data_IF_716587066477
#
_entry.id   IF_716587066477
#
_cell.length_a   1.000
_cell.length_b   1.000
_cell.length_c   1.000
_cell.angle_alpha   90.00
_cell.angle_beta   90.00
_cell.angle_gamma   90.00
#
_symmetry.space_group_name_H-M   'P 1'
#
loop_
_entity.id
_entity.type
_entity.pdbx_description
1 polymer ?
#
# COMPACT_ATOMS: atom_id res chain seq x y z
N UNK A 1 0.10 -0.68 10.98
CA UNK A 1 0.90 0.74 10.48
C UNK A 1 2.35 0.02 11.37
N UNK A 2 3.64 -0.10 10.51
CA UNK A 2 4.80 -0.49 11.27
C UNK A 2 5.52 1.00 10.76
N UNK A 3 6.57 1.21 11.71
CA UNK A 3 7.48 2.69 12.43
C UNK A 3 8.65 1.84 12.04
N UNK A 4 9.34 2.87 11.66
CA UNK A 4 10.74 3.09 11.32
C UNK A 4 11.69 3.78 11.12
N UNK A 5 12.54 3.77 11.91
CA UNK A 5 13.61 5.10 11.98
C UNK A 5 13.34 5.96 13.37
N UNK A 6 14.14 7.22 13.21
CA UNK A 6 13.67 8.51 14.34
C UNK A 6 13.00 9.45 14.53
N UNK A 7 12.50 9.77 15.07
CA UNK A 7 11.52 11.38 15.18
C UNK A 7 11.73 11.65 14.22
N UNK A 8 13.37 12.32 13.81
CA UNK A 8 13.19 12.96 12.63
C UNK A 8 12.81 12.57 11.27
N UNK A 9 13.11 11.09 11.06
CA UNK A 9 13.22 10.72 9.89
C UNK A 9 11.94 9.60 10.09
N UNK A 10 11.30 9.40 10.42
CA UNK A 10 9.97 8.32 10.77
C UNK A 10 8.99 8.13 9.24
N UNK A 11 9.52 6.85 9.32
CA UNK A 11 8.69 5.87 7.69
C UNK A 11 7.73 5.36 8.62
N UNK A 12 6.55 6.03 8.21
CA UNK A 12 5.28 4.48 8.18
C UNK A 12 4.96 3.74 7.19
N UNK A 13 4.54 2.47 7.41
CA UNK A 13 4.47 1.27 6.47
C UNK A 13 3.18 1.35 6.84
N UNK A 14 1.89 1.52 5.75
CA UNK A 14 0.72 0.75 5.78
C UNK A 14 0.51 -0.61 5.64
N UNK A 15 -0.58 -1.04 6.32
CA UNK A 15 -1.13 -2.40 6.52
C UNK A 15 -2.71 -2.04 6.35
N UNK A 16 -3.16 -2.45 5.51
CA UNK A 16 -4.97 -2.40 5.27
C UNK A 16 -4.80 -3.81 4.35
N UNK A 17 -6.01 -4.31 4.91
CA UNK A 17 -6.59 -5.63 4.56
C UNK A 17 -7.70 -5.61 3.53
N UNK A 18 -8.13 -3.79 3.35
CA UNK A 18 -9.01 -3.89 2.49
C UNK A 18 -10.69 -4.03 2.73
N UNK A 19 -10.98 -4.26 4.14
CA UNK A 19 -12.40 -5.42 4.56
C UNK A 19 -13.22 -4.20 4.50
N UNK A 20 -13.32 -3.21 3.81
CA UNK A 20 -14.72 -2.39 3.17
C UNK A 20 -14.77 -2.45 1.37
N UNK A 21 -15.89 -2.95 1.08
CA UNK A 21 -16.41 -2.17 0.14
C UNK A 21 -17.88 -2.90 -0.11
N UNK A 22 -18.43 -1.94 -1.21
CA UNK A 22 -20.32 -2.35 -1.60
C UNK A 22 -20.33 -2.05 -3.16
N UNK A 23 -19.23 -1.40 -3.72
CA UNK A 23 -18.61 -1.74 -5.02
C UNK A 23 -17.77 -0.91 -5.74
N UNK A 24 -17.13 -1.62 -6.52
CA UNK A 24 -15.65 -1.50 -7.06
C UNK A 24 -15.65 -0.72 -8.14
N UNK A 25 -15.46 1.02 -7.44
CA UNK A 25 -14.68 2.27 -8.03
C UNK A 25 -13.45 1.74 -9.59
N UNK A 26 -13.22 2.80 -9.88
CA UNK A 26 -12.25 2.90 -10.97
C UNK A 26 -10.88 2.56 -9.52
N UNK A 27 -10.54 3.46 -8.89
CA UNK A 27 -9.67 3.57 -7.63
C UNK A 27 -9.30 1.99 -7.72
N UNK A 28 -10.50 1.44 -7.49
CA UNK A 28 -10.18 0.22 -6.81
C UNK A 28 -9.71 -0.65 -7.58
N UNK A 29 -10.19 -0.84 -8.91
CA UNK A 29 -9.21 -1.54 -9.86
C UNK A 29 -8.07 -1.27 -10.06
N UNK A 30 -7.85 0.17 -10.50
CA UNK A 30 -6.39 1.17 -9.98
C UNK A 30 -5.17 -0.11 -9.20
N UNK A 31 -5.91 -0.04 -8.15
CA UNK A 31 -5.13 -0.42 -6.67
C UNK A 31 -5.43 -2.60 -6.78
N UNK A 32 -5.88 -3.00 -7.15
CA UNK A 32 -5.96 -4.02 -7.45
C UNK A 32 -5.02 -4.44 -8.71
N UNK A 33 -4.74 -3.97 -9.86
CA UNK A 33 -3.88 -4.09 -10.41
C UNK A 33 -2.38 -3.84 -10.30
N UNK A 34 -2.30 -2.36 -9.30
CA UNK A 34 -1.09 -2.12 -8.41
C UNK A 34 -0.41 -3.51 -7.99
N UNK A 35 -1.36 -3.75 -7.18
CA UNK A 35 -0.92 -4.89 -5.58
C UNK A 35 -0.80 -6.26 -6.41
N UNK A 36 -1.24 -6.23 -8.22
CA UNK A 36 -1.28 -7.78 -9.05
C UNK A 36 0.39 -7.65 -9.26
N UNK A 37 0.80 -6.61 -9.60
CA UNK A 37 1.80 -5.88 -10.26
C UNK A 37 3.25 -6.40 -9.08
N UNK A 38 2.58 -5.57 -8.22
CA UNK A 38 3.78 -5.49 -6.82
C UNK A 38 4.00 -7.63 -6.54
N UNK A 39 2.60 -8.16 -6.41
CA UNK A 39 3.08 -9.49 -6.09
C UNK A 39 3.72 -10.03 -7.48
N UNK A 40 3.68 -9.79 -8.65
CA UNK A 40 4.09 -10.85 -9.81
C UNK A 40 5.38 -10.21 -9.70
N UNK A 41 5.70 -9.13 -9.85
CA UNK A 41 7.83 -9.04 -9.68
C UNK A 41 8.28 -9.35 -8.53
N UNK A 42 7.69 -8.99 -7.21
CA UNK A 42 8.48 -9.72 -6.00
C UNK A 42 8.54 -10.61 -6.21
N UNK A 43 7.78 -12.17 -7.13
CA UNK A 43 7.86 -13.27 -6.92
C UNK A 43 8.83 -13.84 -8.12
N UNK A 44 8.79 -12.36 -9.21
CA UNK A 44 9.85 -13.04 -10.37
C UNK A 44 10.33 -12.00 -11.04
N UNK A 45 11.68 -11.63 -10.20
CA UNK A 45 12.14 -10.50 -10.37
C UNK A 45 12.44 -9.96 -11.67
N UNK A 46 12.18 -10.60 -13.29
CA UNK A 46 12.56 -10.20 -14.49
C UNK A 46 11.47 -10.20 -15.86
N UNK A 47 10.23 -10.28 -14.93
CA UNK A 47 8.94 -10.95 -15.11
C UNK A 47 8.14 -9.51 -16.20
N UNK A 48 8.61 -8.51 -15.84
CA UNK A 48 7.99 -6.86 -16.14
C UNK A 48 7.36 -7.01 -17.72
N UNK A 49 7.70 -7.46 -19.02
CA UNK A 49 7.12 -8.21 -20.32
C UNK A 49 6.13 -9.07 -19.90
N UNK A 50 6.23 -10.43 -19.23
CA UNK A 50 4.91 -10.64 -18.65
C UNK A 50 3.81 -9.95 -18.01
N UNK A 51 4.41 -8.63 -17.25
CA UNK A 51 2.66 -8.07 -16.49
C UNK A 51 2.32 -6.83 -17.22
N UNK A 52 2.76 -6.74 -18.07
CA UNK A 52 2.84 -5.55 -19.45
C UNK A 52 2.09 -6.53 -20.62
N UNK A 53 2.40 -7.47 -20.85
CA UNK A 53 1.28 -8.38 -21.28
C UNK A 53 0.04 -8.70 -20.60
N UNK A 54 -0.54 -8.91 -19.05
CA UNK A 54 -1.49 -8.67 -18.68
C UNK A 54 -1.80 -7.62 -18.75
N UNK A 55 -1.23 -6.46 -18.76
CA UNK A 55 -1.80 -5.03 -18.47
C UNK A 55 -2.82 -4.99 -19.58
N UNK A 56 -1.92 -4.92 -20.97
CA UNK A 56 -2.17 -4.64 -22.42
C UNK A 56 -3.96 -5.63 -22.78
N UNK A 57 -3.93 -7.26 -22.45
CA UNK A 57 -4.78 -8.09 -22.42
C UNK A 57 -6.11 -7.37 -21.39
N UNK A 58 -5.95 -7.02 -20.40
CA UNK A 58 -6.88 -6.22 -19.74
C UNK A 58 -7.50 -5.18 -20.13
N UNK A 59 -6.50 -4.10 -20.86
CA UNK A 59 -7.18 -2.79 -21.57
C UNK A 59 -8.08 -3.54 -23.16
N UNK A 60 -7.68 -4.45 -24.00
CA UNK A 60 -8.15 -4.91 -24.61
C UNK A 60 -9.78 -5.82 -24.24
N UNK A 61 -10.04 -6.26 -22.79
CA UNK A 61 -11.17 -7.09 -22.46
C UNK A 61 -12.03 -6.03 -21.71
N UNK A 62 -11.68 -4.76 -21.63
CA UNK A 62 -12.69 -3.98 -21.07
C UNK A 62 -13.60 -3.25 -22.07
N UNK A 63 -14.87 -3.54 -22.06
CA UNK A 63 -15.68 -2.89 -23.26
C UNK A 63 -16.18 -1.20 -23.04
N UNK A 64 -15.79 -0.62 -22.05
CA UNK A 64 -15.97 0.57 -21.99
C UNK A 64 -14.77 1.38 -21.72
N UNK A 65 -14.12 2.09 -23.00
CA UNK A 65 -12.82 2.66 -23.49
C UNK A 65 -12.48 4.12 -22.05
N UNK A 66 -13.57 4.78 -21.91
CA UNK A 66 -13.72 5.38 -20.99
C UNK A 66 -13.31 5.28 -19.84
N UNK A 67 -13.72 3.94 -19.11
CA UNK A 67 -13.80 3.31 -17.98
C UNK A 67 -12.40 2.76 -17.43
N UNK A 68 -11.87 2.23 -19.07
CA UNK A 68 -10.34 1.72 -18.42
C UNK A 68 -9.39 2.95 -18.79
N UNK A 69 -9.64 3.69 -19.66
CA UNK A 69 -8.34 4.82 -19.53
C UNK A 69 -8.73 5.63 -17.76
N UNK A 70 -9.43 5.64 -17.17
CA UNK A 70 -9.78 6.20 -16.04
C UNK A 70 -9.13 4.66 -14.69
N UNK A 71 -9.07 3.90 -15.08
CA UNK A 71 -8.30 2.97 -14.14
C UNK A 71 -7.09 2.75 -14.59
N UNK A 72 -6.89 2.78 -15.83
CA UNK A 72 -5.36 2.91 -15.88
C UNK A 72 -4.49 4.23 -15.53
N UNK A 73 -5.13 5.37 -15.08
CA UNK A 73 -5.01 6.64 -15.05
C UNK A 73 -4.70 6.70 -13.47
N UNK A 74 -5.57 5.90 -12.54
CA UNK A 74 -5.69 5.26 -11.13
C UNK A 74 -4.42 4.61 -10.51
N UNK A 75 -4.18 3.58 -11.90
CA UNK A 75 -2.83 2.41 -11.46
C UNK A 75 -1.58 3.64 -11.94
N UNK A 76 -1.30 4.30 -12.56
CA UNK A 76 -0.36 5.28 -12.28
C UNK A 76 -0.19 6.15 -11.48
N UNK A 77 -1.32 6.72 -11.08
CA UNK A 77 -1.74 7.50 -9.80
C UNK A 77 -0.94 7.02 -8.22
N UNK A 78 -1.53 5.72 -8.34
CA UNK A 78 -1.13 4.96 -7.09
C UNK A 78 0.09 4.41 -7.45
N UNK A 79 0.92 4.14 -8.71
CA UNK A 79 2.29 3.88 -8.27
C UNK A 79 3.16 5.03 -7.43
N UNK A 80 2.26 6.56 -8.19
CA UNK A 80 2.96 7.30 -7.71
C UNK A 80 2.95 8.15 -6.27
N UNK A 81 2.10 7.59 -5.41
CA UNK A 81 1.74 7.87 -4.19
C UNK A 81 2.75 8.15 -3.59
N UNK A 82 4.08 6.80 -3.38
CA UNK A 82 4.64 6.31 -2.53
C UNK A 82 4.23 6.48 -0.59
N UNK A 83 3.02 5.66 -0.97
CA UNK A 83 2.69 5.01 0.00
C UNK A 83 3.56 3.52 0.73
N UNK A 84 4.38 3.60 1.61
CA UNK A 84 4.96 2.21 1.90
C UNK A 84 4.13 1.46 2.57
N UNK A 85 4.47 0.13 1.84
CA UNK A 85 3.41 -0.16 2.14
C UNK A 85 4.40 -2.18 2.06
N UNK A 86 4.49 -3.22 3.28
CA UNK A 86 5.30 -4.68 3.17
C UNK A 86 5.11 -5.26 1.77
N UNK A 87 5.28 -5.52 1.28
CA UNK A 87 5.55 -6.54 -0.05
C UNK A 87 4.74 -7.92 0.66
N UNK A 88 3.58 -8.24 -0.12
CA UNK A 88 3.56 -9.95 -0.11
C UNK A 88 3.73 -10.42 -0.46
N UNK A 89 4.41 -12.01 -0.16
CA UNK A 89 5.39 -12.80 -0.78
C UNK A 89 4.39 -13.97 -1.26
N UNK A 90 3.27 -14.24 -0.02
CA UNK A 90 2.40 -16.09 0.60
C UNK A 90 1.41 -15.08 0.76
N UNK A 91 -0.03 -16.15 0.37
CA UNK A 91 -1.28 -16.06 0.81
C UNK A 91 -1.81 -17.59 1.21
N UNK A 92 -1.83 -17.88 2.67
CA UNK A 92 -1.97 -19.54 2.83
C UNK A 92 -3.48 -19.67 3.02
N UNK A 93 -4.10 -20.56 2.52
CA UNK A 93 -5.33 -20.67 3.02
C UNK A 93 -5.88 -21.57 3.65
N UNK A 94 -4.63 -22.53 3.84
CA UNK A 94 -5.07 -23.42 4.35
C UNK A 94 -5.20 -22.94 6.27
N UNK A 95 -4.12 -22.32 6.45
CA UNK A 95 -4.02 -21.77 7.80
C UNK A 95 -4.62 -20.18 8.12
N UNK A 96 -5.23 -19.84 6.78
CA UNK A 96 -5.53 -18.35 6.94
C UNK A 96 -4.24 -17.35 6.99
N UNK A 97 -3.32 -17.56 7.00
CA UNK A 97 -1.84 -16.74 7.04
C UNK A 97 -1.45 -16.08 5.97
N UNK A 98 -0.73 -14.79 6.52
CA UNK A 98 -0.18 -13.80 4.98
C UNK A 98 1.31 -13.47 5.45
N UNK A 99 2.08 -13.79 4.44
CA UNK A 99 3.59 -13.71 4.50
C UNK A 99 3.75 -12.64 3.79
N UNK A 100 4.58 -12.08 4.67
CA UNK A 100 5.06 -10.51 3.77
C UNK A 100 6.26 -9.94 4.34
N UNK A 101 7.18 -8.87 3.76
CA UNK A 101 8.20 -8.38 4.13
C UNK A 101 8.36 -7.91 5.25
N UNK A 102 9.36 -8.60 6.02
CA UNK A 102 9.98 -8.09 7.36
C UNK A 102 10.30 -6.51 7.02
N UNK A 103 9.81 -5.43 7.98
CA UNK A 103 10.43 -4.29 7.75
C UNK A 103 11.46 -4.30 8.94
N UNK A 104 12.76 -4.50 8.78
CA UNK A 104 13.65 -4.47 9.73
C UNK A 104 14.03 -3.16 10.98
N UNK A 105 14.00 -3.71 12.10
CA UNK A 105 13.93 -2.52 12.73
C UNK A 105 12.84 -1.78 13.56
N UNK A 106 11.44 -2.41 12.57
CA UNK A 106 9.99 -1.55 12.44
C UNK A 106 9.53 -1.95 13.65
N UNK A 107 8.68 -1.04 14.29
CA UNK A 107 8.09 -1.50 15.71
C UNK A 107 6.36 -1.00 14.94
N UNK A 108 5.48 -1.55 15.91
CA UNK A 108 4.54 -1.24 15.80
C UNK A 108 3.94 0.15 15.99
N UNK A 109 2.94 0.90 14.95
CA UNK A 109 2.57 2.40 15.91
C UNK A 109 1.93 2.23 17.05
N UNK A 110 0.91 0.92 18.13
CA UNK A 110 1.00 0.92 19.15
C UNK A 110 1.93 0.80 20.09
N UNK A 111 2.97 0.39 19.68
CA UNK A 111 4.39 0.33 20.87
C UNK A 111 4.70 1.63 20.53
N UNK A 112 4.78 2.53 19.72
CA UNK A 112 5.74 3.81 19.73
C UNK A 112 4.92 4.39 20.52
N UNK A 113 3.33 4.67 20.27
CA UNK A 113 3.10 5.58 21.04
C UNK A 113 2.60 5.15 22.45
N UNK A 114 2.47 3.79 22.99
CA UNK A 114 2.60 3.51 24.35
C UNK A 114 3.92 3.69 24.99
N UNK A 115 5.47 3.77 24.07
CA UNK A 115 6.50 4.05 24.73
C UNK A 115 7.07 5.57 25.07
N UNK A 116 6.37 6.25 24.07
CA UNK A 116 6.35 8.03 23.69
C UNK A 116 5.54 8.48 24.85
N UNK A 117 4.46 7.65 25.10
CA UNK A 117 3.55 8.39 26.34
C UNK A 117 3.67 8.05 27.68
N UNK A 118 4.44 7.04 27.51
CA UNK A 118 5.28 6.46 28.94
C UNK A 118 6.64 7.26 29.62
N UNK A 119 7.29 7.90 28.12
CA UNK A 119 8.01 8.74 28.83
C UNK A 119 7.96 10.26 28.28
N UNK A 120 6.79 10.75 28.00
CA UNK A 120 6.21 12.35 28.71
C UNK A 120 6.50 13.09 27.14
N UNK A 121 7.27 12.30 26.17
CA UNK A 121 7.12 12.85 25.17
C UNK A 121 6.51 13.17 23.78
N UNK A 122 5.86 14.13 23.61
CA UNK A 122 4.92 15.01 23.46
C UNK A 122 4.92 15.54 21.80
N UNK A 123 6.46 15.49 21.59
CA UNK A 123 6.97 16.20 20.03
C UNK A 123 6.98 14.85 19.78
N UNK A 124 7.80 14.24 19.97
CA UNK A 124 7.33 12.70 19.32
C UNK A 124 6.29 12.01 18.64
N UNK A 125 5.09 12.15 19.89
CA UNK A 125 4.14 11.85 19.39
C UNK A 125 3.28 13.22 18.30
N UNK A 126 3.41 14.07 18.80
CA UNK A 126 2.76 14.92 17.59
C UNK A 126 3.14 14.86 16.28
N UNK A 127 4.82 14.22 16.04
CA UNK A 127 5.54 14.19 14.64
C UNK A 127 4.75 12.36 14.45
N UNK A 128 4.68 11.60 15.11
CA UNK A 128 4.03 10.83 14.17
C UNK A 128 2.40 11.09 13.55
N UNK A 129 1.41 11.53 14.44
CA UNK A 129 0.68 12.51 14.14
C UNK A 129 0.48 12.86 12.72
N UNK A 130 1.21 13.73 12.63
CA UNK A 130 1.67 14.65 11.40
C UNK A 130 1.91 13.75 10.14
N UNK A 131 2.78 12.77 10.25
CA UNK A 131 3.43 11.70 9.55
C UNK A 131 2.13 10.93 8.90
N UNK A 132 1.14 10.46 9.98
CA UNK A 132 -0.08 9.74 9.36
C UNK A 132 -0.93 10.71 8.89
N UNK A 133 -0.93 11.95 9.48
CA UNK A 133 -2.16 12.86 8.62
C UNK A 133 -1.54 12.85 7.19
N UNK A 134 -0.36 13.10 6.92
CA UNK A 134 0.18 13.57 5.15
C UNK A 134 -0.22 11.94 4.70
N UNK A 135 -0.01 11.19 5.42
CA UNK A 135 -0.03 9.58 4.52
C UNK A 135 -1.32 9.41 4.48
N UNK A 136 -2.20 9.69 5.02
CA UNK A 136 -3.83 9.28 4.88
C UNK A 136 -4.43 10.79 3.98
N UNK A 137 -3.77 12.05 4.03
CA UNK A 137 -3.73 12.71 2.46
C UNK A 137 -3.66 12.23 1.32
N UNK A 138 -2.20 11.83 1.55
CA UNK A 138 -1.70 10.94 0.30
C UNK A 138 -2.89 9.74 -0.03
N UNK A 139 -3.61 9.34 0.97
CA UNK A 139 -4.02 7.87 0.50
C UNK A 139 -5.51 8.07 -0.13
N UNK A 140 -5.60 9.47 0.63
CA UNK A 140 -7.33 10.07 0.28
C UNK A 140 -7.32 10.98 -1.55
N UNK A 141 -5.73 11.28 -1.69
CA UNK A 141 -5.72 12.78 -2.79
C UNK A 141 -6.66 12.22 -4.16
N UNK A 142 -6.85 10.97 -4.71
CA UNK A 142 -7.69 10.49 -5.58
C UNK A 142 -9.28 10.45 -5.28
N UNK A 143 -9.67 11.02 -4.64
CA UNK A 143 -11.13 10.75 -4.53
C UNK A 143 -12.18 12.22 -5.49
#
# INVERSE_FOLDING_TARGET
>A
MLLQGNPSNLRLFLIDFGLSSFEASAEDKGVDLYVLERAFLSSHPNSQELFNTILNSYQAATKNVKSCKEIIAKLEEVRMRGILTPTIFMVNFQDNSIYMEEIQDAITAKQYITDMSAQGDSSSLLRLAEVIGQTLSKMHASK
#
